data_IF_112985596372
#
_entry.id   IF_112985596372
#
_cell.length_a   1.000
_cell.length_b   1.000
_cell.length_c   1.000
_cell.angle_alpha   90.00
_cell.angle_beta   90.00
_cell.angle_gamma   90.00
#
_symmetry.space_group_name_H-M   'P 1'
#
loop_
_entity.id
_entity.type
_entity.pdbx_description
1 polymer ?
#
# COMPACT_ATOMS: atom_id res chain seq x y z
N UNK A 1 15.58 -11.05 -24.39
CA UNK A 1 16.05 -11.92 -23.00
C UNK A 1 15.55 -10.73 -21.94
N UNK A 2 14.33 -10.62 -21.59
CA UNK A 2 13.77 -9.48 -20.98
C UNK A 2 12.66 -9.37 -20.29
N UNK A 3 11.63 -10.25 -20.91
CA UNK A 3 10.45 -10.60 -20.32
C UNK A 3 10.27 -11.50 -18.79
N UNK A 4 11.91 -12.33 -18.76
CA UNK A 4 12.18 -13.53 -17.90
C UNK A 4 11.97 -12.53 -16.34
N UNK A 5 12.83 -11.58 -16.29
CA UNK A 5 13.14 -10.70 -15.07
C UNK A 5 11.87 -10.45 -14.25
N UNK A 6 10.74 -10.10 -15.13
CA UNK A 6 9.02 -9.77 -14.34
C UNK A 6 8.77 -11.01 -13.37
N UNK A 7 9.06 -12.30 -14.18
CA UNK A 7 8.23 -12.86 -13.75
C UNK A 7 8.80 -14.73 -12.97
N UNK A 8 10.11 -14.72 -13.15
CA UNK A 8 10.90 -15.65 -12.95
C UNK A 8 11.45 -15.80 -11.28
N UNK A 9 11.12 -16.25 -10.94
CA UNK A 9 11.66 -16.53 -9.63
C UNK A 9 10.53 -15.76 -8.51
N UNK A 10 9.64 -15.11 -9.12
CA UNK A 10 8.46 -14.49 -8.00
C UNK A 10 7.41 -15.78 -7.25
N UNK A 11 7.29 -15.47 -6.08
CA UNK A 11 6.53 -16.34 -5.50
C UNK A 11 5.03 -15.38 -5.38
N UNK A 12 4.44 -15.92 -6.58
CA UNK A 12 2.96 -15.26 -6.76
C UNK A 12 2.02 -15.90 -5.69
N UNK A 13 1.65 -16.65 -4.86
CA UNK A 13 1.27 -17.08 -3.87
C UNK A 13 1.45 -16.00 -2.59
N UNK A 14 2.76 -15.84 -2.20
CA UNK A 14 3.21 -14.50 -1.45
C UNK A 14 2.34 -13.73 -2.25
N UNK A 15 2.66 -12.81 -3.29
CA UNK A 15 2.46 -11.83 -3.87
C UNK A 15 0.65 -11.74 -3.86
N UNK A 16 -0.19 -12.69 -4.18
CA UNK A 16 -1.56 -12.96 -3.82
C UNK A 16 -2.12 -12.56 -2.50
N UNK A 17 -1.47 -13.61 -1.64
CA UNK A 17 -1.96 -13.05 0.04
C UNK A 17 -1.56 -12.01 0.26
N UNK A 18 0.26 -11.47 0.42
CA UNK A 18 -0.01 -10.35 0.61
C UNK A 18 -0.86 -8.96 0.02
N UNK A 19 -1.50 -9.08 -1.20
CA UNK A 19 -2.43 -8.05 -2.00
C UNK A 19 -3.86 -8.17 -1.06
N UNK A 20 -4.25 -9.29 -0.89
CA UNK A 20 -5.40 -9.48 0.05
C UNK A 20 -5.19 -9.10 1.44
N UNK A 21 -4.75 -9.56 2.30
CA UNK A 21 -4.18 -9.04 3.61
C UNK A 21 -4.03 -7.27 3.21
N UNK A 22 -2.83 -6.72 2.81
CA UNK A 22 -2.96 -5.35 2.80
C UNK A 22 -4.01 -4.59 1.85
N UNK A 23 -4.94 -4.85 1.44
CA UNK A 23 -5.91 -4.30 0.61
C UNK A 23 -7.02 -4.34 2.20
N UNK A 24 -7.23 -5.28 2.76
CA UNK A 24 -7.94 -5.38 4.00
C UNK A 24 -7.08 -4.36 5.24
N UNK A 25 -6.02 -4.80 5.23
CA UNK A 25 -5.11 -3.41 5.93
C UNK A 25 -5.95 -2.17 5.74
N UNK A 26 -5.99 -1.77 4.27
CA UNK A 26 -6.35 -0.45 3.80
C UNK A 26 -8.07 -0.58 4.68
N UNK A 27 -9.17 -1.23 4.65
CA UNK A 27 -10.01 -1.50 5.20
C UNK A 27 -10.14 -1.05 6.49
N UNK A 28 -9.06 -1.34 7.20
CA UNK A 28 -8.97 -1.53 8.51
C UNK A 28 -8.40 -0.14 9.15
N UNK A 29 -7.59 0.03 8.26
CA UNK A 29 -6.64 1.18 8.75
C UNK A 29 -7.37 2.30 8.84
N UNK A 30 -8.51 2.97 7.73
CA UNK A 30 -9.53 3.93 7.43
C UNK A 30 -10.74 3.90 8.08
N UNK A 31 -10.44 2.16 8.76
CA UNK A 31 -12.04 2.47 9.94
C UNK A 31 -11.85 3.40 10.65
N UNK A 32 -13.02 3.53 11.36
CA UNK A 32 -13.49 4.05 12.67
C UNK A 32 -12.72 3.68 13.53
N UNK A 33 -12.29 2.53 13.61
CA UNK A 33 -11.24 1.82 15.29
C UNK A 33 -9.83 1.84 14.77
N UNK A 34 -9.47 2.30 13.81
CA UNK A 34 -7.94 2.83 13.39
C UNK A 34 -7.73 4.49 13.34
N UNK A 35 -7.60 4.48 12.39
CA UNK A 35 -6.85 5.82 12.35
C UNK A 35 -7.93 6.67 11.27
N UNK A 36 -9.01 5.94 10.83
CA UNK A 36 -9.97 6.55 9.99
C UNK A 36 -11.14 8.16 10.42
N UNK A 37 -11.54 8.40 11.38
CA UNK A 37 -12.00 9.21 12.34
C UNK A 37 -10.91 10.69 12.16
N UNK A 38 -9.52 10.62 12.42
CA UNK A 38 -8.94 11.65 12.03
C UNK A 38 -8.07 11.75 10.96
N UNK A 39 -8.11 10.74 10.16
CA UNK A 39 -7.43 11.15 8.88
C UNK A 39 -9.05 11.47 7.77
N UNK A 40 -9.87 11.30 7.93
CA UNK A 40 -11.51 11.69 7.16
C UNK A 40 -11.52 13.01 7.42
N UNK A 41 -11.40 13.69 8.87
CA UNK A 41 -11.54 15.12 9.03
C UNK A 41 -10.26 15.76 8.66
N UNK A 42 -9.14 15.07 8.32
CA UNK A 42 -8.40 15.77 7.92
C UNK A 42 -7.95 16.11 6.35
N UNK A 43 -8.91 14.75 5.37
CA UNK A 43 -9.09 14.81 4.39
C UNK A 43 -10.15 15.84 4.02
N UNK A 44 -11.08 16.23 4.95
CA UNK A 44 -12.65 16.84 4.63
C UNK A 44 -13.57 15.93 3.81
N UNK A 45 -13.22 14.59 4.47
CA UNK A 45 -14.64 13.73 4.18
C UNK A 45 -15.20 13.13 5.56
N UNK A 46 -16.34 12.64 4.87
CA UNK A 46 -17.46 11.56 6.16
C UNK A 46 -16.73 10.41 5.92
N UNK A 47 -17.00 9.33 7.16
CA UNK A 47 -16.79 8.19 7.15
C UNK A 47 -18.23 7.55 8.02
N UNK A 48 -18.54 6.47 7.55
CA UNK A 48 -19.69 5.77 7.99
C UNK A 48 -19.73 4.84 7.00
N UNK A 49 -21.07 3.67 7.94
CA UNK A 49 -21.34 2.52 6.52
C UNK A 49 -21.98 3.16 5.67
N UNK A 50 -22.85 3.99 5.75
CA UNK A 50 -23.58 4.48 4.44
C UNK A 50 -23.03 5.41 3.95
N UNK A 51 -21.79 5.15 3.78
CA UNK A 51 -20.51 6.10 2.58
C UNK A 51 -20.03 5.88 1.97
N UNK A 52 -20.88 6.24 1.03
CA UNK A 52 -20.22 5.05 -0.41
C UNK A 52 -18.95 5.25 -0.64
N UNK A 53 -18.00 4.34 -0.99
CA UNK A 53 -16.35 4.58 -1.33
C UNK A 53 -16.23 4.79 -3.16
N UNK A 54 -15.52 5.03 -3.34
CA UNK A 54 -14.89 5.94 -4.64
C UNK A 54 -14.37 4.68 -5.42
N UNK A 55 -15.37 3.81 -6.37
CA UNK A 55 -14.82 2.55 -7.04
C UNK A 55 -13.62 2.81 -7.64
N UNK A 56 -13.09 3.86 -8.37
CA UNK A 56 -12.16 4.11 -8.91
C UNK A 56 -10.78 4.32 -8.47
N UNK A 57 -11.06 4.71 -6.98
CA UNK A 57 -10.03 4.66 -6.00
C UNK A 57 -9.48 3.02 -5.34
N UNK A 58 -10.47 2.45 -5.05
CA UNK A 58 -10.47 1.12 -4.65
C UNK A 58 -9.79 0.08 -5.43
N UNK A 59 -10.25 0.42 -6.63
CA UNK A 59 -9.42 -0.48 -7.92
C UNK A 59 -7.87 -0.24 -8.03
N UNK A 60 -8.02 1.16 -7.91
CA UNK A 60 -5.93 1.74 -8.20
C UNK A 60 -5.67 1.32 -6.66
N UNK A 61 -6.08 1.63 -6.14
CA UNK A 61 -5.61 1.13 -4.28
C UNK A 61 -5.04 -0.26 -4.66
N UNK A 62 -6.07 -1.61 -4.78
CA UNK A 62 -5.95 -2.97 -5.05
C UNK A 62 -4.52 -2.91 -6.20
N UNK A 63 -4.98 -2.16 -7.43
CA UNK A 63 -3.72 -2.42 -8.10
C UNK A 63 -2.65 -2.07 -7.79
N UNK A 64 -2.09 -0.82 -7.20
CA UNK A 64 -1.43 -0.71 -6.40
C UNK A 64 -0.43 -1.23 -5.62
N UNK A 65 -1.49 -1.58 -4.63
CA UNK A 65 -0.97 -3.03 -3.60
C UNK A 65 -0.04 -4.19 -4.12
N UNK A 66 -0.92 -4.77 -5.27
CA UNK A 66 -0.95 -5.91 -6.58
C UNK A 66 0.87 -5.75 -7.21
N UNK A 67 0.78 -3.73 -7.51
CA UNK A 67 2.23 -3.90 -7.90
C UNK A 67 3.46 -3.82 -6.96
N UNK A 68 3.65 -2.92 -5.55
CA UNK A 68 3.56 -3.16 -5.05
C UNK A 68 4.63 -4.65 -4.39
N UNK A 69 3.55 -5.49 -4.47
CA UNK A 69 3.95 -7.23 -3.77
C UNK A 69 5.16 -7.54 -4.37
N UNK A 70 4.37 -7.13 -5.94
CA UNK A 70 5.41 -7.66 -6.95
C UNK A 70 6.60 -7.05 -7.06
N UNK A 71 6.62 -5.97 -6.71
CA UNK A 71 7.91 -5.46 -6.61
C UNK A 71 9.17 -6.30 -5.67
N UNK A 72 8.11 -6.19 -4.34
CA UNK A 72 8.63 -6.80 -2.99
C UNK A 72 9.02 -8.04 -3.33
N UNK A 73 8.79 -8.96 -3.97
CA UNK A 73 8.82 -10.39 -4.71
C UNK A 73 10.37 -10.25 -5.58
N UNK A 74 9.88 -9.30 -6.60
CA UNK A 74 11.11 -9.35 -7.39
C UNK A 74 12.36 -8.98 -7.12
N UNK A 75 12.34 -8.29 -5.48
CA UNK A 75 13.40 -7.83 -5.04
C UNK A 75 14.08 -8.67 -4.03
N UNK A 76 13.43 -10.08 -3.84
CA UNK A 76 13.87 -11.05 -2.69
C UNK A 76 14.23 -11.63 -4.11
N UNK A 77 13.48 -12.59 -5.02
CA UNK A 77 14.19 -13.28 -6.10
C UNK A 77 15.44 -12.52 -6.71
N UNK A 78 16.08 -11.63 -6.50
CA UNK A 78 16.86 -10.93 -7.14
C UNK A 78 17.80 -10.38 -6.22
N UNK A 79 17.81 -10.48 -5.01
CA UNK A 79 19.02 -10.29 -3.64
C UNK A 79 18.97 -8.47 -3.92
N UNK A 80 17.92 -7.99 -4.08
CA UNK A 80 17.84 -6.71 -4.64
C UNK A 80 16.93 -5.89 -3.43
N UNK A 81 16.75 -6.48 -2.24
CA UNK A 81 15.84 -5.65 -0.99
C UNK A 81 16.19 -4.16 -0.69
N UNK A 82 17.48 -3.84 -1.27
CA UNK A 82 17.08 -1.98 -0.83
C UNK A 82 16.30 -1.54 -2.06
N UNK A 83 16.25 -2.07 -2.81
CA UNK A 83 15.67 -1.24 -4.46
C UNK A 83 14.19 -1.25 -3.45
N UNK A 84 13.61 -2.69 -3.12
CA UNK A 84 11.73 -2.34 -3.17
C UNK A 84 12.06 -1.36 -1.76
N UNK A 85 12.53 -1.21 -0.65
CA UNK A 85 12.30 -0.01 0.38
C UNK A 85 12.32 1.25 -0.14
N UNK A 86 13.24 1.44 -1.43
CA UNK A 86 13.39 2.40 -2.11
C UNK A 86 11.79 3.08 -2.91
N UNK A 87 11.59 1.89 -3.11
CA UNK A 87 10.08 2.06 -4.11
C UNK A 87 9.32 2.16 -2.82
N UNK A 88 9.06 1.82 -2.06
CA UNK A 88 8.04 1.75 -0.78
C UNK A 88 8.04 3.49 -0.42
N UNK A 89 9.75 3.74 -0.14
CA UNK A 89 9.30 5.05 0.36
C UNK A 89 9.42 6.08 -0.62
N UNK A 90 9.86 5.67 -2.23
CA UNK A 90 9.13 6.46 -3.16
C UNK A 90 7.19 6.57 -3.16
N UNK A 91 6.54 5.69 -2.81
CA UNK A 91 5.24 5.57 -3.28
C UNK A 91 4.61 6.40 -1.57
N UNK A 92 5.55 6.09 -0.67
CA UNK A 92 5.04 7.05 0.62
C UNK A 92 5.20 8.13 0.36
N UNK A 93 6.59 8.51 -0.05
CA UNK A 93 6.85 10.14 -0.40
C UNK A 93 5.41 10.95 -1.65
N UNK A 94 5.71 10.18 -2.89
CA UNK A 94 4.43 10.82 -3.56
C UNK A 94 2.88 10.59 -3.12
N UNK A 95 2.78 9.78 -2.15
CA UNK A 95 1.59 9.83 -1.62
C UNK A 95 1.27 10.96 -0.53
N UNK A 96 2.15 11.66 0.26
CA UNK A 96 2.14 12.19 0.82
C UNK A 96 2.31 13.51 0.53
N UNK A 97 3.02 13.96 -0.52
CA UNK A 97 3.21 15.03 -1.03
C UNK A 97 1.90 15.28 -1.97
N UNK A 98 0.93 14.88 -2.29
CA UNK A 98 -0.44 14.74 -2.77
C UNK A 98 -1.27 15.13 -1.93
N UNK A 99 -1.49 14.33 -0.87
CA UNK A 99 -1.89 14.98 0.31
C UNK A 99 -1.94 16.63 0.45
N UNK A 100 -0.70 16.59 0.85
CA UNK A 100 0.17 17.91 1.03
C UNK A 100 -0.51 19.24 0.29
N UNK A 101 -0.41 18.87 -1.11
CA UNK A 101 -0.32 20.15 -2.53
C UNK A 101 -2.70 19.49 -1.97
N UNK A 102 -2.96 18.40 -1.73
CA UNK A 102 -4.37 18.73 -1.61
C UNK A 102 -5.01 19.26 -0.15
N UNK A 103 -4.36 20.55 0.54
CA UNK A 103 -3.65 21.06 1.79
C UNK A 103 -4.68 19.96 3.19
N UNK A 104 -4.46 18.82 3.05
CA UNK A 104 -5.06 18.44 3.82
C UNK A 104 -3.96 18.14 5.07
N UNK A 105 -4.65 17.65 6.33
CA UNK A 105 -4.09 18.01 8.10
C UNK A 105 -2.35 16.92 7.85
N UNK A 106 -1.77 17.31 8.57
CA UNK A 106 -0.21 16.42 9.21
C UNK A 106 -0.59 15.32 9.03
N UNK A 107 -1.68 14.98 10.18
CA UNK A 107 -2.46 13.13 10.60
C UNK A 107 -2.92 12.78 9.51
N UNK A 108 -3.44 13.42 8.52
CA UNK A 108 -3.70 12.55 7.43
C UNK A 108 -3.06 12.03 6.27
N UNK A 109 -1.91 13.14 5.99
CA UNK A 109 -0.27 13.24 5.36
C UNK A 109 0.48 11.95 5.84
N UNK A 110 0.49 11.81 6.97
CA UNK A 110 1.08 10.85 7.71
C UNK A 110 0.51 9.35 7.92
N UNK A 111 -0.87 9.36 8.16
CA UNK A 111 -1.50 8.05 8.01
C UNK A 111 -1.55 7.43 6.83
N UNK A 112 -1.59 7.92 5.71
CA UNK A 112 -1.17 7.61 4.23
C UNK A 112 0.31 7.04 4.19
N UNK A 113 1.09 8.09 4.33
CA UNK A 113 2.29 7.26 4.22
C UNK A 113 3.37 5.99 4.78
N UNK A 114 2.83 6.39 6.50
CA UNK A 114 2.81 4.98 7.26
C UNK A 114 1.82 3.94 6.83
N UNK A 115 0.59 4.02 6.39
CA UNK A 115 -0.11 3.07 5.42
C UNK A 115 0.91 2.06 4.92
N UNK A 116 1.53 2.79 3.27
CA UNK A 116 2.44 1.98 2.84
C UNK A 116 3.51 1.26 3.22
N UNK A 117 4.30 1.94 4.09
CA UNK A 117 5.21 1.13 4.93
C UNK A 117 4.97 -0.23 5.46
N UNK A 118 3.64 0.23 6.59
CA UNK A 118 3.00 -1.15 6.87
C UNK A 118 2.84 -2.21 5.90
N UNK A 119 2.32 -1.61 4.94
CA UNK A 119 2.18 -2.92 3.87
C UNK A 119 3.03 -3.74 3.05
N UNK A 120 4.16 -2.78 2.86
CA UNK A 120 5.59 -3.08 2.69
C UNK A 120 6.32 -4.40 3.56
N UNK A 121 6.08 -4.17 4.96
CA UNK A 121 6.46 -5.05 5.98
C UNK A 121 5.60 -6.49 5.74
N UNK A 122 4.15 -6.24 6.12
CA UNK A 122 3.18 -7.26 5.53
C UNK A 122 4.16 -7.88 4.05
N UNK A 123 3.75 -7.79 3.07
CA UNK A 123 4.55 -8.28 1.72
C UNK A 123 5.87 -8.92 2.12
N UNK A 124 6.93 -8.29 3.06
CA UNK A 124 8.18 -8.71 3.09
C UNK A 124 7.99 -9.91 4.52
N UNK A 125 7.15 -10.20 4.73
CA UNK A 125 6.85 -11.38 5.93
C UNK A 125 5.89 -12.60 5.33
N UNK A 126 4.91 -12.01 4.24
CA UNK A 126 4.47 -12.93 3.77
C UNK A 126 5.15 -13.59 2.63
N UNK A 127 6.73 -13.16 2.12
CA UNK A 127 8.03 -13.67 1.25
C UNK A 127 8.36 -14.95 2.25
N UNK A 128 8.47 -14.64 3.23
CA UNK A 128 9.20 -15.76 4.44
C UNK A 128 8.09 -16.67 4.72
N UNK A 129 7.00 -16.68 4.74
CA UNK A 129 5.96 -17.50 5.36
C UNK A 129 5.45 -18.47 4.55
N UNK A 130 5.40 -18.51 2.93
CA UNK A 130 4.59 -19.15 2.08
C UNK A 130 5.61 -19.08 0.89
#
# INVERSE_FOLDING_TARGET
MTMIVLVAGVNWIAVAVSTVLCFGLGALWYSPKLFGVKWAAGVGIEIGAEVKQPMAALVMQLLGIFLLAWIIALAIANDAMPIAVLFAATSACLLMAGSMFGQNSRYATVAEGSFVMAMAVIMIICQSLF
#
